data_IF_814464429294
#
_entry.id   IF_814464429294
#
_cell.length_a   1.000
_cell.length_b   1.000
_cell.length_c   1.000
_cell.angle_alpha   90.00
_cell.angle_beta   90.00
_cell.angle_gamma   90.00
#
_symmetry.space_group_name_H-M   'P 1'
#
loop_
_entity.id
_entity.type
_entity.pdbx_description
1 polymer ?
#
# COMPACT_ATOMS: atom_id res chain seq x y z
N UNK A 1 11.50 21.42 -6.05
CA UNK A 1 10.09 20.78 -6.07
C UNK A 1 10.31 19.59 -4.94
N UNK A 2 8.90 19.78 -3.68
CA UNK A 2 9.03 18.80 -2.76
C UNK A 2 7.33 18.83 -3.08
N UNK A 3 6.74 17.49 -3.59
CA UNK A 3 5.49 17.32 -4.01
C UNK A 3 5.42 15.51 -3.61
N UNK A 4 4.56 15.51 -2.77
CA UNK A 4 4.00 13.93 -3.15
C UNK A 4 2.97 13.78 -4.05
N UNK A 5 2.61 12.29 -4.13
CA UNK A 5 1.84 11.76 -5.04
C UNK A 5 0.43 12.17 -4.27
N UNK A 6 0.29 11.77 -3.18
CA UNK A 6 -1.40 12.75 -2.62
C UNK A 6 -1.34 14.21 -2.17
N UNK A 7 -0.27 15.22 -2.51
CA UNK A 7 -0.11 16.05 -2.84
C UNK A 7 -1.02 16.80 -4.12
N UNK A 8 -0.69 15.91 -5.15
CA UNK A 8 -0.98 15.94 -6.62
C UNK A 8 -1.72 15.81 -6.76
N UNK A 9 -2.61 14.18 -5.99
CA UNK A 9 -4.28 13.95 -5.80
C UNK A 9 -5.15 15.10 -5.64
N UNK A 10 -4.06 15.45 -4.00
CA UNK A 10 -5.53 16.65 -3.52
C UNK A 10 -5.85 18.28 -4.70
N UNK A 11 -4.47 18.52 -5.10
CA UNK A 11 -5.02 19.70 -6.04
C UNK A 11 -5.87 18.87 -6.77
N UNK A 12 -5.67 17.79 -7.91
CA UNK A 12 -6.73 17.37 -8.59
C UNK A 12 -8.42 17.70 -8.58
N UNK A 13 -8.36 17.28 -6.74
CA UNK A 13 -9.54 16.84 -6.33
C UNK A 13 -10.28 18.33 -6.11
N UNK A 14 -9.26 18.82 -5.52
CA UNK A 14 -9.85 20.61 -5.69
C UNK A 14 -10.05 21.27 -6.81
N UNK A 15 -9.24 21.06 -7.87
CA UNK A 15 -9.64 21.48 -9.24
C UNK A 15 -10.64 21.11 -9.66
N UNK A 16 -11.36 19.70 -9.59
CA UNK A 16 -12.40 19.15 -10.63
C UNK A 16 -13.27 19.87 -9.51
N UNK A 17 -13.31 19.94 -8.15
CA UNK A 17 -14.76 20.35 -7.42
C UNK A 17 -14.92 22.10 -7.97
N UNK A 18 -13.73 22.84 -8.31
CA UNK A 18 -13.52 24.18 -8.60
C UNK A 18 -14.50 24.35 -10.24
N UNK A 19 -13.87 23.15 -11.13
CA UNK A 19 -14.39 22.94 -12.73
C UNK A 19 -16.37 22.94 -12.30
N UNK A 20 -16.63 21.80 -11.33
CA UNK A 20 -17.94 21.53 -11.37
C UNK A 20 -18.68 22.94 -10.93
N UNK A 21 -18.57 23.53 -9.86
CA UNK A 21 -19.00 25.06 -9.10
C UNK A 21 -19.29 26.11 -10.42
N UNK A 22 -18.20 25.84 -11.54
CA UNK A 22 -17.97 27.10 -12.75
C UNK A 22 -19.01 26.01 -13.82
N UNK A 23 -19.31 25.10 -13.96
CA UNK A 23 -20.74 24.47 -14.83
C UNK A 23 -21.45 24.53 -14.19
N UNK A 24 -22.04 24.52 -12.80
CA UNK A 24 -23.24 24.95 -12.21
C UNK A 24 -23.39 26.06 -12.44
N UNK A 25 -22.76 26.72 -12.43
CA UNK A 25 -23.07 28.45 -12.68
C UNK A 25 -23.37 28.67 -14.27
N UNK A 26 -23.65 27.75 -14.54
CA UNK A 26 -24.54 27.54 -16.68
C UNK A 26 -25.87 27.00 -16.00
N UNK A 27 -26.00 26.26 -15.46
CA UNK A 27 -27.13 25.04 -15.48
C UNK A 27 -27.07 23.83 -15.26
N UNK A 28 -26.04 23.31 -15.96
CA UNK A 28 -25.74 22.17 -16.56
C UNK A 28 -24.71 20.91 -15.74
N UNK A 29 -24.11 21.40 -14.93
CA UNK A 29 -23.38 20.53 -13.88
C UNK A 29 -24.23 19.68 -12.65
N UNK A 30 -24.05 18.81 -12.66
CA UNK A 30 -24.48 18.11 -11.27
C UNK A 30 -23.03 18.44 -10.27
N UNK A 31 -23.65 19.23 -9.03
CA UNK A 31 -22.73 19.58 -8.03
C UNK A 31 -21.60 18.57 -7.56
N UNK A 32 -20.69 18.66 -7.53
CA UNK A 32 -19.63 17.46 -7.52
C UNK A 32 -19.82 17.76 -5.60
N UNK A 33 -20.82 17.21 -5.32
CA UNK A 33 -20.63 17.24 -4.00
C UNK A 33 -19.67 16.90 -2.71
N UNK A 34 -19.42 18.22 -1.56
CA UNK A 34 -18.50 17.66 -0.48
C UNK A 34 -18.72 16.00 -0.55
N UNK A 35 -19.49 15.42 -0.58
CA UNK A 35 -19.87 14.26 -0.06
C UNK A 35 -18.86 13.59 -0.91
N UNK A 36 -18.86 13.85 -2.26
CA UNK A 36 -18.31 13.16 -3.65
C UNK A 36 -16.83 13.42 -3.42
N UNK A 37 -16.20 14.39 -3.07
CA UNK A 37 -14.83 15.18 -2.55
C UNK A 37 -14.70 13.66 -1.16
N UNK A 38 -14.94 13.56 0.26
CA UNK A 38 -15.01 12.86 0.66
C UNK A 38 -14.68 11.44 0.43
N UNK A 39 -15.62 10.84 -0.08
CA UNK A 39 -15.28 9.49 -1.71
C UNK A 39 -13.80 9.62 -1.88
N UNK A 40 -13.59 10.40 -2.63
CA UNK A 40 -12.25 10.04 -3.26
C UNK A 40 -11.08 10.08 -2.60
N UNK A 41 -11.51 11.21 -1.18
CA UNK A 41 -10.44 10.81 -0.46
C UNK A 41 -10.28 9.36 0.40
N UNK A 42 -11.08 9.05 1.00
CA UNK A 42 -11.60 7.76 1.20
C UNK A 42 -11.25 6.72 0.96
N UNK A 43 -11.26 6.60 -0.62
CA UNK A 43 -10.59 5.39 -1.43
C UNK A 43 -9.09 5.92 -2.06
N UNK A 44 -8.89 7.11 -1.70
CA UNK A 44 -7.39 7.19 -2.28
C UNK A 44 -6.80 6.22 -0.67
N UNK A 45 -7.52 6.89 0.71
CA UNK A 45 -7.07 6.34 1.90
C UNK A 45 -7.01 4.73 2.22
N UNK A 46 -8.24 4.28 1.16
CA UNK A 46 -7.81 2.88 1.15
C UNK A 46 -7.40 1.86 -0.07
N UNK A 47 -6.55 2.83 -0.91
CA UNK A 47 -5.90 2.15 -2.00
C UNK A 47 -4.76 1.58 -2.03
N UNK A 48 -4.06 0.37 -2.64
CA UNK A 48 -3.35 -0.07 -2.60
C UNK A 48 -1.84 0.42 -3.19
N UNK A 49 -0.53 1.00 -2.47
CA UNK A 49 0.28 1.29 -3.28
C UNK A 49 0.24 1.00 -5.16
N UNK A 50 0.83 1.57 -6.26
CA UNK A 50 0.83 0.79 -7.38
C UNK A 50 2.05 -0.32 -7.58
N UNK A 51 3.07 -0.11 -6.78
CA UNK A 51 4.08 -0.47 -6.81
C UNK A 51 4.24 -1.57 -5.82
N UNK A 52 2.86 -2.73 -5.69
CA UNK A 52 3.48 -3.82 -4.51
C UNK A 52 4.47 -4.30 -4.39
N UNK A 53 4.99 -5.00 -3.65
CA UNK A 53 6.39 -5.69 -3.33
C UNK A 53 5.87 -6.96 -4.01
N UNK A 54 6.62 -7.95 -4.78
CA UNK A 54 6.42 -9.72 -5.22
C UNK A 54 6.98 -10.24 -4.42
N UNK A 55 6.85 -11.30 -3.67
CA UNK A 55 7.45 -12.18 -2.68
C UNK A 55 7.39 -13.51 -3.00
N UNK A 56 8.17 -14.81 -2.65
CA UNK A 56 7.35 -15.85 -2.83
C UNK A 56 6.28 -15.86 -1.20
N UNK A 57 5.83 -17.19 -1.51
CA UNK A 57 4.45 -17.46 -0.84
C UNK A 57 5.09 -18.05 1.03
N UNK A 58 6.34 -18.35 0.68
CA UNK A 58 7.16 -19.07 2.02
C UNK A 58 7.48 -17.70 2.84
N UNK A 59 8.16 -16.92 1.92
CA UNK A 59 8.68 -15.18 2.47
C UNK A 59 7.54 -14.55 3.40
N UNK A 60 6.20 -15.09 2.16
CA UNK A 60 4.72 -14.12 3.12
C UNK A 60 4.31 -14.68 4.23
N UNK A 61 4.20 -16.17 4.25
CA UNK A 61 4.30 -16.62 5.87
C UNK A 61 5.19 -16.37 6.86
N UNK A 62 6.64 -16.46 6.27
CA UNK A 62 7.61 -16.06 7.62
C UNK A 62 6.94 -14.20 8.08
N UNK A 63 6.83 -13.45 7.41
CA UNK A 63 6.17 -12.26 7.91
C UNK A 63 4.85 -12.45 8.48
N UNK A 64 4.07 -12.85 8.18
CA UNK A 64 2.81 -13.47 8.57
C UNK A 64 3.00 -14.08 9.97
N UNK A 65 3.58 -15.19 9.87
CA UNK A 65 4.39 -15.82 11.41
C UNK A 65 5.26 -14.61 12.34
N UNK A 66 6.32 -13.76 11.96
CA UNK A 66 6.86 -13.28 12.66
C UNK A 66 5.83 -12.11 13.25
N UNK A 67 4.70 -11.12 12.58
CA UNK A 67 4.07 -10.05 13.00
C UNK A 67 2.61 -10.60 14.27
N UNK A 68 2.44 -12.00 13.96
CA UNK A 68 1.92 -13.23 14.52
C UNK A 68 2.18 -13.68 15.47
N UNK A 69 2.56 -14.68 15.69
CA UNK A 69 2.18 -15.72 16.63
C UNK A 69 4.07 -15.83 17.33
N UNK A 70 4.99 -14.83 16.17
CA UNK A 70 6.36 -14.70 16.59
C UNK A 70 6.66 -13.94 17.50
N UNK A 71 5.67 -13.00 17.73
CA UNK A 71 6.30 -11.65 18.38
C UNK A 71 6.97 -10.68 17.75
N UNK A 72 7.73 -10.71 16.59
CA UNK A 72 8.32 -9.98 16.22
C UNK A 72 8.59 -9.00 15.78
N UNK A 73 8.77 -7.72 16.59
CA UNK A 73 8.25 -5.82 16.29
C UNK A 73 9.23 -5.71 15.59
N UNK A 74 10.16 -5.75 14.59
CA UNK A 74 11.00 -4.90 13.88
C UNK A 74 11.11 -6.08 12.42
N UNK A 75 11.71 -5.21 11.70
CA UNK A 75 12.16 -6.05 9.99
C UNK A 75 13.86 -6.54 10.28
N UNK A 76 14.56 -6.05 11.17
CA UNK A 76 15.71 -6.66 11.16
C UNK A 76 15.38 -7.92 11.83
N UNK A 77 15.24 -7.71 13.22
CA UNK A 77 15.07 -9.60 13.78
C UNK A 77 14.33 -10.42 12.67
N UNK A 78 13.29 -10.06 12.02
CA UNK A 78 12.69 -10.46 10.79
C UNK A 78 12.83 -11.37 9.79
N UNK A 79 14.28 -10.69 9.35
CA UNK A 79 15.15 -11.15 8.78
C UNK A 79 16.49 -11.68 9.40
N UNK A 80 16.94 -11.41 10.39
CA UNK A 80 17.35 -12.29 11.24
C UNK A 80 17.15 -14.32 11.57
N UNK A 81 15.77 -13.75 11.65
CA UNK A 81 15.17 -15.39 12.16
C UNK A 81 14.92 -16.29 10.54
N UNK A 82 14.69 -15.40 9.70
CA UNK A 82 14.95 -16.39 8.41
C UNK A 82 15.67 -17.16 8.82
N UNK A 83 15.15 -18.65 7.72
CA UNK A 83 16.39 -19.72 7.75
C UNK A 83 15.97 -20.57 6.26
N UNK A 84 16.92 -21.15 5.44
CA UNK A 84 16.28 -22.38 4.85
C UNK A 84 16.28 -21.33 3.39
N UNK A 85 14.73 -21.86 2.49
CA UNK A 85 14.75 -21.27 1.62
C UNK A 85 14.46 -19.61 1.60
N UNK A 86 13.94 -19.31 2.83
CA UNK A 86 13.56 -17.77 2.84
C UNK A 86 15.05 -16.92 3.33
N UNK A 87 15.48 -17.75 3.94
CA UNK A 87 16.74 -16.99 3.84
C UNK A 87 17.54 -16.84 2.87
N UNK A 88 17.60 -17.76 1.93
CA UNK A 88 18.51 -17.88 0.55
C UNK A 88 18.13 -17.12 -0.24
N UNK A 89 16.42 -16.87 -0.29
CA UNK A 89 15.50 -15.64 -1.16
C UNK A 89 15.85 -14.36 -0.09
N UNK A 90 16.08 -13.96 0.69
CA UNK A 90 16.48 -12.60 1.01
C UNK A 90 17.77 -12.20 1.19
N UNK A 91 18.26 -12.87 1.09
CA UNK A 91 19.94 -12.71 0.99
C UNK A 91 20.38 -12.59 -0.90
N UNK A 92 19.71 -12.66 -1.67
CA UNK A 92 19.95 -12.76 -3.43
C UNK A 92 19.30 -11.21 -3.60
N UNK A 93 20.58 -11.27 -4.25
CA UNK A 93 20.08 -10.15 -5.35
C UNK A 93 19.46 -8.09 -4.31
N UNK A 94 18.83 -8.15 -4.30
CA UNK A 94 18.14 -6.59 -3.67
C UNK A 94 15.99 -7.20 -2.77
N UNK A 95 16.43 -8.55 -2.71
CA UNK A 95 15.08 -9.30 -1.93
C UNK A 95 14.81 -8.97 -0.50
N UNK A 96 16.14 -8.35 0.26
CA UNK A 96 16.15 -7.94 1.50
C UNK A 96 15.29 -6.55 1.23
N UNK A 97 15.12 -5.24 0.28
CA UNK A 97 14.59 -4.81 -0.18
C UNK A 97 12.55 -4.42 -0.15
N UNK A 98 13.21 -5.30 -1.06
CA UNK A 98 11.69 -6.15 -1.26
C UNK A 98 10.71 -6.48 -0.24
N UNK A 99 11.59 -7.35 0.45
CA UNK A 99 10.93 -7.63 1.88
C UNK A 99 10.74 -6.94 3.10
N UNK A 100 11.79 -5.85 3.13
CA UNK A 100 11.97 -4.50 4.14
C UNK A 100 10.44 -3.73 3.67
N UNK A 101 10.00 -3.58 2.80
CA UNK A 101 8.57 -3.20 1.64
C UNK A 101 7.55 -4.23 1.86
N UNK A 102 7.83 -5.35 1.84
CA UNK A 102 6.20 -5.79 2.20
C UNK A 102 6.16 -5.59 4.07
N UNK A 103 7.26 -5.95 4.84
CA UNK A 103 6.79 -6.23 5.78
C UNK A 103 6.35 -4.90 6.74
N UNK A 104 6.67 -3.46 5.96
CA UNK A 104 7.02 -2.23 6.20
C UNK A 104 4.73 -1.37 5.72
N UNK A 105 4.99 -2.13 4.39
CA UNK A 105 3.32 -2.05 3.66
C UNK A 105 2.14 -2.73 4.47
N UNK A 106 2.69 -4.04 4.82
CA UNK A 106 1.52 -5.04 5.48
C UNK A 106 1.12 -5.70 4.08
N UNK A 107 1.30 -5.15 2.67
CA UNK A 107 0.66 -5.69 1.61
C UNK A 107 1.55 -6.40 0.44
N UNK A 108 1.33 -7.36 0.17
CA UNK A 108 2.23 -7.95 -1.14
C UNK A 108 1.84 -8.60 -2.34
N UNK A 109 2.24 -8.79 -3.33
CA UNK A 109 1.47 -9.92 -3.89
C UNK A 109 2.40 -11.34 -4.04
N UNK A 110 2.06 -12.39 -4.00
CA UNK A 110 2.61 -13.84 -4.36
C UNK A 110 3.08 -14.21 -5.13
N UNK A 111 4.10 -14.33 -5.40
CA UNK A 111 5.14 -14.28 -6.74
C UNK A 111 4.15 -15.56 -7.76
N UNK A 112 4.02 -16.83 -7.05
CA UNK A 112 3.63 -17.65 -7.78
C UNK A 112 2.07 -18.07 -8.13
N UNK A 113 1.10 -17.35 -7.40
CA UNK A 113 -0.26 -17.04 -7.86
C UNK A 113 -0.88 -15.75 -8.33
N UNK A 114 0.13 -14.77 -8.30
CA UNK A 114 -0.13 -13.05 -7.87
C UNK A 114 -1.81 -12.61 -7.49
N UNK A 115 -1.55 -13.95 -6.37
CA UNK A 115 -2.82 -13.02 -5.35
C UNK A 115 -1.85 -11.97 -4.62
N UNK A 116 -3.23 -11.25 -3.56
CA UNK A 116 -2.80 -9.92 -2.75
C UNK A 116 -3.00 -10.30 -1.47
N UNK A 117 -2.22 -10.42 -0.69
CA UNK A 117 -1.71 -10.68 0.39
C UNK A 117 -1.90 -9.06 1.03
N UNK A 118 -3.27 -9.01 2.50
CA UNK A 118 -2.43 -7.91 3.26
C UNK A 118 -3.01 -8.17 4.45
N UNK A 119 -2.01 -7.94 5.19
CA UNK A 119 -2.31 -8.04 6.63
C UNK A 119 -3.08 -7.17 7.79
N UNK A 120 -4.31 -7.72 8.13
CA UNK A 120 -5.04 -6.59 8.97
C UNK A 120 -3.99 -5.93 10.25
N UNK A 121 -4.22 -4.80 10.55
CA UNK A 121 -3.72 -4.45 12.14
C UNK A 121 -4.50 -4.97 13.03
N UNK A 122 -3.68 -5.93 13.54
CA UNK A 122 -4.66 -6.13 14.90
C UNK A 122 -4.68 -4.84 16.35
N UNK A 123 -6.02 -4.93 15.92
CA UNK A 123 -6.64 -3.54 17.11
C UNK A 123 -6.09 -3.73 18.24
#
# INVERSE_FOLDING_TARGET
>A
MTETKRDVFNDLVEELANAYIALDGEGIGEELTNEDKQAYLKDYAAALPDDLPVIPEAVGEHIRWCKGEGGVDNVSDAMDYTYGDVAAWLYDERNSDTFALAWLLGVWRVEETGEIVKLEEEK
#
